data_IF_966016439436
#
_entry.id   IF_966016439436
#
_cell.length_a   1.000
_cell.length_b   1.000
_cell.length_c   1.000
_cell.angle_alpha   90.00
_cell.angle_beta   90.00
_cell.angle_gamma   90.00
#
_symmetry.space_group_name_H-M   'P 1'
#
loop_
_entity.id
_entity.type
_entity.pdbx_description
1 polymer ?
#
# COMPACT_ATOMS: atom_id res chain seq x y z
N UNK A 1 4.53 36.66 -7.06
CA UNK A 1 3.89 36.27 -5.19
C UNK A 1 2.88 36.77 -4.71
N UNK A 2 1.56 35.84 -4.75
CA UNK A 2 1.24 34.18 -4.48
C UNK A 2 -0.14 33.90 -4.93
N UNK A 3 -0.36 33.34 -5.77
CA UNK A 3 -1.87 32.85 -5.96
C UNK A 3 -1.99 31.68 -6.63
N UNK A 4 -1.04 31.02 -7.35
CA UNK A 4 -1.06 29.54 -7.79
C UNK A 4 -0.22 28.41 -7.11
N UNK A 5 -0.07 29.28 -5.59
CA UNK A 5 0.33 28.09 -4.52
C UNK A 5 -0.80 27.82 -3.67
N UNK A 6 -1.81 28.43 -3.44
CA UNK A 6 -2.89 28.61 -2.71
C UNK A 6 -3.98 27.63 -3.19
N UNK A 7 -4.22 27.32 -4.58
CA UNK A 7 -5.14 25.81 -5.32
C UNK A 7 -4.33 24.85 -5.28
N UNK A 8 -3.12 24.72 -5.51
CA UNK A 8 -2.15 23.37 -5.42
C UNK A 8 -2.63 22.94 -3.90
N UNK A 9 -2.76 24.16 -3.14
CA UNK A 9 -2.55 23.02 -1.48
C UNK A 9 -4.15 23.01 -1.19
N UNK A 10 -4.70 23.43 -1.71
CA UNK A 10 -6.73 23.13 -1.30
C UNK A 10 -6.91 21.86 -2.14
N UNK A 11 -6.59 21.61 -3.08
CA UNK A 11 -6.84 20.36 -4.22
C UNK A 11 -6.00 19.34 -3.40
N UNK A 12 -4.93 19.11 -2.78
CA UNK A 12 -4.71 17.47 -2.13
C UNK A 12 -5.37 17.76 -1.40
N UNK A 13 -5.60 18.93 -0.25
CA UNK A 13 -6.81 18.40 0.88
C UNK A 13 -7.92 18.13 0.26
N UNK A 14 -8.26 18.06 -0.84
CA UNK A 14 -9.66 18.06 -1.59
C UNK A 14 -9.73 16.02 -1.84
N UNK A 15 -8.62 15.93 -1.93
CA UNK A 15 -7.94 14.30 -2.95
C UNK A 15 -7.64 13.33 -1.85
N UNK A 16 -7.23 13.68 -0.83
CA UNK A 16 -7.23 12.64 0.70
C UNK A 16 -8.49 13.07 0.85
N UNK A 17 -9.63 14.41 1.61
CA UNK A 17 -10.64 14.34 2.25
C UNK A 17 -11.34 13.53 1.32
N UNK A 18 -11.66 13.38 -0.40
CA UNK A 18 -12.49 12.39 -1.38
C UNK A 18 -12.30 11.20 -1.10
N UNK A 19 -10.94 10.90 -0.98
CA UNK A 19 -10.24 9.20 -0.99
C UNK A 19 -10.76 9.05 0.26
N UNK A 20 -10.87 9.58 1.74
CA UNK A 20 -11.04 8.87 2.55
C UNK A 20 -12.61 9.36 3.05
N UNK A 21 -13.85 10.16 2.37
CA UNK A 21 -15.05 10.61 1.94
C UNK A 21 -15.81 9.36 1.42
N UNK A 22 -15.46 8.61 0.73
CA UNK A 22 -15.93 7.05 0.20
C UNK A 22 -16.32 7.49 -1.09
N UNK A 23 -16.38 8.59 -1.97
CA UNK A 23 -16.67 9.22 -3.17
C UNK A 23 -15.98 7.88 -4.36
N UNK A 24 -14.66 7.87 -3.88
CA UNK A 24 -14.01 6.95 -5.07
C UNK A 24 -14.37 5.82 -5.05
N UNK A 25 -14.99 5.49 -4.00
CA UNK A 25 -15.81 3.67 -3.53
C UNK A 25 -14.24 3.20 -2.91
N UNK A 26 -14.55 2.63 -1.62
CA UNK A 26 -13.38 2.30 -0.83
C UNK A 26 -12.37 1.15 -1.16
N UNK A 27 -12.92 0.46 -1.82
CA UNK A 27 -12.35 -0.21 -3.08
C UNK A 27 -10.78 0.22 -3.52
N UNK A 28 -11.24 1.41 -4.53
CA UNK A 28 -10.15 1.79 -5.30
C UNK A 28 -8.88 2.65 -4.32
N UNK A 29 -9.51 3.53 -3.49
CA UNK A 29 -8.70 4.19 -2.57
C UNK A 29 -7.66 2.88 -1.86
N UNK A 30 -8.14 1.84 -0.90
CA UNK A 30 -6.87 0.84 -0.62
C UNK A 30 -6.20 -0.05 -1.68
N UNK A 31 -6.73 -0.18 -2.88
CA UNK A 31 -5.77 -0.59 -3.89
C UNK A 31 -4.77 0.45 -4.42
N UNK A 32 -5.18 1.81 -4.90
CA UNK A 32 -4.10 2.79 -5.04
C UNK A 32 -2.98 2.37 -3.92
N UNK A 33 -3.02 2.64 -2.18
CA UNK A 33 -2.53 2.60 -1.33
C UNK A 33 -1.63 1.28 -1.81
N UNK A 34 -2.44 0.07 -1.81
CA UNK A 34 -1.12 -1.02 -1.70
C UNK A 34 -0.69 -0.85 -2.81
N UNK A 35 -0.86 -0.74 -3.64
CA UNK A 35 -0.09 -0.87 -4.77
C UNK A 35 1.38 0.27 -5.33
N UNK A 36 1.07 1.59 -4.14
CA UNK A 36 2.48 2.31 -3.84
C UNK A 36 3.04 1.67 -2.79
N UNK A 37 2.62 0.69 -2.02
CA UNK A 37 3.83 0.54 -0.90
C UNK A 37 4.29 -0.79 -1.06
N UNK A 38 3.50 -1.61 -2.77
CA UNK A 38 4.11 -3.38 -3.07
C UNK A 38 5.51 -2.35 -4.29
N UNK A 39 5.10 -1.00 -4.96
CA UNK A 39 6.30 -1.11 -5.72
C UNK A 39 7.59 -0.02 -5.23
N UNK A 40 6.92 0.21 -4.46
CA UNK A 40 8.20 1.07 -3.23
C UNK A 40 8.97 0.27 -2.66
N UNK A 41 8.83 -1.03 -1.73
CA UNK A 41 8.97 -2.42 -1.65
C UNK A 41 9.86 -2.79 -2.36
N UNK A 42 9.30 -3.05 -3.77
CA UNK A 42 9.77 -3.56 -4.66
C UNK A 42 11.24 -3.15 -5.44
N UNK A 43 11.03 -1.97 -5.25
CA UNK A 43 12.18 -0.62 -5.59
C UNK A 43 13.28 -0.42 -4.85
N UNK A 44 12.76 -0.42 -3.77
CA UNK A 44 14.41 -0.39 -2.22
C UNK A 44 14.52 -2.10 -2.17
N UNK A 45 13.41 -2.63 -2.02
CA UNK A 45 13.78 -3.99 -1.64
C UNK A 45 14.84 -4.80 -2.45
N UNK A 46 14.67 -4.87 -4.45
CA UNK A 46 15.58 -4.85 -5.12
C UNK A 46 16.58 -4.20 -4.90
N UNK A 47 17.02 -2.96 -4.82
CA UNK A 47 18.55 -2.20 -4.20
C UNK A 47 18.90 -2.86 -3.20
N UNK A 48 18.60 -3.01 -2.35
CA UNK A 48 18.88 -3.72 -0.89
C UNK A 48 19.21 -5.09 -0.87
N UNK A 49 18.78 -6.04 -1.38
CA UNK A 49 19.50 -7.01 -2.15
C UNK A 49 19.97 -7.02 -2.73
N UNK A 50 20.43 -6.17 -4.20
CA UNK A 50 21.35 -6.08 -4.54
C UNK A 50 23.15 -5.04 -4.41
N UNK A 51 22.49 -4.85 -3.32
CA UNK A 51 23.79 -4.75 -2.20
C UNK A 51 24.18 -5.41 -1.16
N UNK A 52 23.42 -6.63 -1.09
CA UNK A 52 23.39 -7.55 -0.12
C UNK A 52 23.27 -7.02 1.14
N UNK A 53 22.26 -6.12 0.91
CA UNK A 53 22.18 -5.69 2.69
C UNK A 53 20.76 -6.42 3.51
N UNK A 54 21.17 -7.58 3.64
CA UNK A 54 19.89 -8.49 4.23
C UNK A 54 19.08 -7.93 5.53
N UNK A 55 19.76 -7.33 6.36
CA UNK A 55 19.39 -6.70 7.38
C UNK A 55 18.32 -5.59 7.26
N UNK A 56 18.61 -4.11 6.14
CA UNK A 56 17.55 -3.75 5.74
C UNK A 56 16.75 -4.56 4.72
N UNK A 57 17.00 -5.00 4.12
CA UNK A 57 15.67 -6.21 3.43
C UNK A 57 14.97 -6.42 4.05
N UNK A 58 15.65 -7.27 5.46
CA UNK A 58 14.61 -7.91 6.56
C UNK A 58 13.58 -6.53 6.84
N UNK A 59 14.25 -5.74 7.53
CA UNK A 59 13.40 -4.68 7.95
C UNK A 59 12.17 -4.14 6.77
N UNK A 60 12.34 -4.20 5.68
CA UNK A 60 11.48 -3.74 4.63
C UNK A 60 10.56 -4.66 4.76
N UNK A 61 10.74 -6.41 5.13
CA UNK A 61 10.09 -7.08 4.34
C UNK A 61 8.71 -7.11 6.29
N UNK A 62 9.90 -6.97 7.13
CA UNK A 62 8.84 -7.07 8.04
C UNK A 62 7.98 -5.36 8.21
N UNK A 63 8.19 -4.08 7.48
CA UNK A 63 7.40 -2.83 7.22
C UNK A 63 6.31 -3.35 6.12
N UNK A 64 6.32 -4.23 4.91
CA UNK A 64 5.42 -4.11 4.26
C UNK A 64 4.24 -5.35 4.71
N UNK A 65 4.76 -5.80 5.33
CA UNK A 65 3.88 -6.77 6.22
C UNK A 65 2.90 -6.00 7.69
N UNK A 66 3.31 -5.37 7.89
CA UNK A 66 2.92 -4.47 9.02
C UNK A 66 2.18 -3.18 7.75
N UNK A 67 2.61 -2.80 6.92
CA UNK A 67 1.76 -1.73 6.21
C UNK A 67 0.54 -2.82 5.42
N UNK A 68 0.73 -3.91 4.83
CA UNK A 68 -0.69 -4.77 4.45
C UNK A 68 -1.39 -4.88 5.96
N UNK A 69 -1.24 -5.34 7.08
CA UNK A 69 -2.02 -5.07 8.38
C UNK A 69 -2.69 -4.13 8.38
N UNK A 70 -1.91 -2.51 8.42
CA UNK A 70 -2.74 -1.23 8.43
C UNK A 70 -4.12 -0.69 7.60
N UNK A 71 -3.48 -1.64 6.41
CA UNK A 71 -4.26 -1.74 5.59
C UNK A 71 -5.44 -1.98 5.60
N UNK A 72 -5.35 -3.21 5.96
CA UNK A 72 -6.35 -4.36 6.27
C UNK A 72 -7.58 -3.73 7.43
N UNK A 73 -6.63 -3.30 8.68
CA UNK A 73 -7.77 -2.36 9.70
C UNK A 73 -7.94 -1.20 9.11
N UNK A 74 -7.84 -0.48 8.25
CA UNK A 74 -8.31 0.28 7.48
C UNK A 74 -9.38 0.09 7.01
N UNK A 75 -9.72 -0.80 5.62
CA UNK A 75 -10.53 -1.48 5.32
C UNK A 75 -11.55 -1.86 6.16
N UNK A 76 -11.35 -2.81 7.88
CA UNK A 76 -12.30 -2.73 8.53
C UNK A 76 -12.86 -2.03 9.20
N UNK A 77 -12.39 -0.64 9.19
CA UNK A 77 -12.68 0.70 10.45
C UNK A 77 -14.14 1.51 9.03
N UNK A 78 -13.23 0.82 7.73
CA UNK A 78 -13.95 2.23 6.88
C UNK A 78 -15.64 1.40 6.39
N UNK A 79 -15.55 0.18 6.47
CA UNK A 79 -16.12 -0.46 5.59
C UNK A 79 -17.62 -1.00 6.11
N UNK A 80 -18.88 -0.68 6.73
CA UNK A 80 -20.10 -0.60 7.42
C UNK A 80 -20.95 -1.62 7.03
N UNK A 81 -20.58 -2.58 5.54
CA UNK A 81 -21.62 -3.61 4.82
C UNK A 81 -22.07 -5.12 5.59
N UNK A 82 -22.79 -5.40 5.92
CA UNK A 82 -23.10 -6.88 6.62
C UNK A 82 -22.13 -8.28 6.38
N UNK A 83 -21.52 -8.03 5.16
CA UNK A 83 -20.62 -9.21 4.30
C UNK A 83 -19.09 -8.89 4.92
N UNK A 84 -18.65 -7.81 5.78
CA UNK A 84 -17.27 -7.72 5.81
C UNK A 84 -16.38 -8.48 5.82
N UNK A 85 -16.56 -9.41 6.92
CA UNK A 85 -15.55 -10.43 7.17
C UNK A 85 -15.48 -11.26 5.72
N UNK A 86 -16.18 -11.22 4.70
CA UNK A 86 -15.84 -12.03 3.32
C UNK A 86 -14.68 -11.18 2.53
N UNK A 87 -15.69 -9.64 2.70
CA UNK A 87 -14.50 -9.06 1.76
C UNK A 87 -13.29 -8.55 2.10
N UNK A 88 -12.78 -8.81 3.24
CA UNK A 88 -11.92 -8.64 3.92
C UNK A 88 -11.17 -10.07 4.07
N UNK A 89 -11.75 -11.39 3.70
CA UNK A 89 -10.86 -12.38 3.67
C UNK A 89 -10.20 -12.39 2.45
N UNK A 90 -10.99 -12.01 1.35
CA UNK A 90 -10.69 -11.95 0.23
C UNK A 90 -9.88 -10.85 -0.45
N UNK A 91 -9.76 -9.60 0.22
CA UNK A 91 -9.01 -8.90 -0.32
C UNK A 91 -7.47 -8.95 0.56
N UNK A 92 -7.83 -9.58 1.78
CA UNK A 92 -6.68 -9.83 2.49
C UNK A 92 -5.60 -11.23 1.52
N UNK A 93 -5.79 -12.07 1.26
CA UNK A 93 -5.52 -13.53 0.40
C UNK A 93 -4.56 -12.82 -0.61
N UNK A 94 -5.16 -12.04 -1.48
CA UNK A 94 -4.55 -11.05 -3.13
C UNK A 94 -3.30 -10.59 -2.42
N UNK A 95 -3.47 -9.25 -1.37
CA UNK A 95 -2.64 -8.90 -0.99
C UNK A 95 -1.51 -9.77 -0.44
N UNK A 96 -1.44 -11.25 0.41
CA UNK A 96 -0.53 -11.87 0.37
C UNK A 96 -0.11 -12.59 -0.73
N UNK A 97 -0.50 -12.73 -1.63
CA UNK A 97 -0.42 -13.10 -3.00
C UNK A 97 0.83 -12.41 -3.59
N UNK A 98 0.14 -11.32 -3.55
CA UNK A 98 1.48 -10.10 -4.47
C UNK A 98 2.40 -9.55 -3.47
N UNK A 99 2.40 -9.55 -2.19
CA UNK A 99 3.52 -9.55 -1.30
C UNK A 99 4.41 -10.76 -1.42
N UNK A 100 3.92 -12.41 -1.52
CA UNK A 100 5.21 -13.48 -1.95
C UNK A 100 5.42 -13.19 -3.38
N UNK A 101 4.73 -12.95 -4.10
CA UNK A 101 4.94 -12.72 -5.43
C UNK A 101 6.53 -11.71 -5.86
N UNK A 102 5.96 -10.47 -5.03
CA UNK A 102 7.05 -9.56 -5.03
C UNK A 102 8.10 -9.51 -4.66
N UNK A 103 8.22 -10.55 -3.27
CA UNK A 103 9.20 -11.07 -2.48
C UNK A 103 10.30 -11.83 -3.20
N UNK A 104 9.73 -13.00 -3.99
CA UNK A 104 10.20 -14.08 -4.97
C UNK A 104 10.97 -13.34 -6.19
N UNK A 105 10.32 -12.10 -6.76
CA UNK A 105 10.74 -11.33 -7.38
C UNK A 105 11.92 -10.55 -7.44
N UNK A 106 11.59 -9.91 -6.09
CA UNK A 106 12.92 -9.37 -5.34
C UNK A 106 14.40 -10.05 -5.29
N UNK A 107 13.97 -11.21 -4.76
CA UNK A 107 15.28 -12.41 -4.60
C UNK A 107 15.53 -13.05 -5.49
N UNK A 108 14.75 -13.37 -7.03
CA UNK A 108 14.85 -13.59 -8.27
C UNK A 108 16.35 -13.40 -8.92
N UNK A 109 16.14 -12.22 -8.29
CA UNK A 109 17.34 -10.79 -9.33
C UNK A 109 18.62 -10.87 -8.81
N UNK A 110 18.92 -11.69 -7.61
CA UNK A 110 19.99 -12.34 -7.04
C UNK A 110 20.87 -13.22 -7.92
N UNK A 111 22.28 -12.78 -8.64
CA UNK A 111 22.93 -13.65 -9.17
C UNK A 111 24.12 -14.52 -8.92
#
# INVERSE_FOLDING_TARGET
MTETEHIAQLDDRSLMAKLLAGEYGLAITYWVLYFAGASLFFYFGSQAVDNEQWLPYLGMVAGILAYTFLLILGIRSAYRGPQLWKVMSRTSSIFMIINVLVGISTLGFIY
#
